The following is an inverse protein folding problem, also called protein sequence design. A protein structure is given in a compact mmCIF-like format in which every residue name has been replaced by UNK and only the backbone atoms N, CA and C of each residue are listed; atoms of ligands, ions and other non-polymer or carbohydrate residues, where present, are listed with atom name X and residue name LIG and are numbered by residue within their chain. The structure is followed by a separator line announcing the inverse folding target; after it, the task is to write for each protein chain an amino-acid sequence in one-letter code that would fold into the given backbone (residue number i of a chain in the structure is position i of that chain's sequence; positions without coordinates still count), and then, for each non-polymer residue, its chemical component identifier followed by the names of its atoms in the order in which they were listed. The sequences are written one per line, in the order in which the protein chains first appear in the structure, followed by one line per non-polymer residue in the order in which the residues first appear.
data_IF_246921322293
#
_entry.id   IF_246921322293
#
_cell.length_a   1.000
_cell.length_b   1.000
_cell.length_c   1.000
_cell.angle_alpha   90.00
_cell.angle_beta   90.00
_cell.angle_gamma   90.00
#
_symmetry.space_group_name_H-M   'P 1'
#
loop_
_entity.id
_entity.type
_entity.pdbx_description
1 polymer ?
#
# COMPACT_ATOMS: atom_id res chain seq x y z
N UNK A 1 65.55 -13.80 -60.69
CA UNK A 1 65.05 -12.24 -61.02
C UNK A 1 64.35 -11.30 -60.69
N UNK A 2 65.14 -10.21 -60.26
CA UNK A 2 64.33 -8.60 -60.25
C UNK A 2 63.68 -8.12 -61.46
N UNK A 3 62.19 -7.59 -61.80
CA UNK A 3 62.11 -6.16 -60.37
C UNK A 3 60.77 -6.34 -60.38
N UNK A 4 59.96 -5.20 -60.15
CA UNK A 4 59.94 -4.00 -59.90
C UNK A 4 58.79 -3.21 -58.91
N UNK A 5 59.14 -2.47 -58.54
CA UNK A 5 58.11 -0.94 -57.86
C UNK A 5 56.88 -1.08 -57.23
N UNK A 6 56.49 -1.31 -56.53
CA UNK A 6 55.38 -0.27 -55.63
C UNK A 6 55.43 1.74 -56.48
N UNK A 7 54.49 2.00 -56.16
CA UNK A 7 54.63 3.58 -55.66
C UNK A 7 53.46 3.81 -54.90
N UNK A 8 53.34 4.49 -53.87
CA UNK A 8 52.24 5.03 -52.77
C UNK A 8 51.71 5.96 -53.68
N UNK A 9 50.46 6.20 -53.70
CA UNK A 9 49.53 7.90 -53.64
C UNK A 9 48.05 7.07 -53.90
N UNK A 10 46.97 7.85 -53.39
CA UNK A 10 46.74 9.33 -52.21
C UNK A 10 45.36 9.01 -52.21
N UNK A 11 44.58 9.57 -50.98
CA UNK A 11 43.33 9.98 -50.54
C UNK A 11 42.57 9.28 -50.91
N UNK A 12 40.82 9.80 -50.58
CA UNK A 12 40.68 9.42 -49.35
C UNK A 12 39.09 10.05 -49.80
N UNK A 13 38.15 9.60 -49.28
CA UNK A 13 36.60 9.81 -48.84
C UNK A 13 35.74 9.46 -50.30
N UNK A 14 34.44 9.96 -49.60
CA UNK A 14 32.68 8.83 -50.75
C UNK A 14 32.62 7.92 -50.90
N UNK A 15 32.22 7.55 -50.34
CA UNK A 15 30.52 7.33 -49.96
C UNK A 15 29.63 7.49 -51.05
N UNK A 16 29.06 6.87 -51.69
CA UNK A 16 27.45 6.25 -51.84
C UNK A 16 27.76 5.00 -52.49
N UNK A 17 27.12 3.82 -51.70
CA UNK A 17 25.13 3.89 -52.08
C UNK A 17 25.18 3.21 -53.44
N UNK A 18 24.64 2.47 -53.60
CA UNK A 18 23.09 1.83 -54.55
C UNK A 18 22.97 0.23 -54.66
N UNK A 19 22.73 -0.31 -54.10
CA UNK A 19 21.89 -1.40 -54.59
C UNK A 19 22.17 -2.44 -55.89
N UNK A 20 22.67 -3.28 -55.88
CA UNK A 20 21.99 -4.86 -56.49
C UNK A 20 22.05 -5.74 -55.58
N UNK A 21 20.98 -6.90 -55.15
CA UNK A 21 21.48 -8.54 -55.11
C UNK A 21 21.61 -8.82 -53.69
N UNK A 22 20.62 -8.73 -52.49
CA UNK A 22 20.02 -9.59 -51.69
C UNK A 22 18.72 -10.19 -52.00
N UNK A 23 18.25 -11.02 -52.87
CA UNK A 23 16.87 -11.66 -53.00
C UNK A 23 16.70 -12.10 -51.85
N UNK A 24 15.01 -12.58 -52.22
CA UNK A 24 14.00 -13.58 -51.47
C UNK A 24 13.90 -13.64 -49.91
N UNK A 25 13.04 -12.51 -49.69
CA UNK A 25 12.41 -13.61 -48.37
C UNK A 25 10.99 -13.27 -48.42
N UNK A 26 9.88 -14.14 -48.78
CA UNK A 26 8.18 -14.22 -48.67
C UNK A 26 7.80 -13.64 -47.30
N UNK A 27 6.39 -13.36 -47.28
CA UNK A 27 6.14 -12.22 -46.20
C UNK A 27 5.04 -13.69 -45.74
N UNK A 28 5.34 -13.80 -44.02
CA UNK A 28 4.35 -14.41 -43.51
C UNK A 28 5.06 -14.01 -42.14
N UNK A 29 4.22 -13.46 -40.89
CA UNK A 29 4.37 -12.80 -39.77
C UNK A 29 4.24 -13.84 -39.11
N UNK A 30 5.04 -13.73 -37.69
CA UNK A 30 4.95 -14.81 -36.97
C UNK A 30 3.84 -13.77 -35.84
N UNK A 31 2.70 -14.09 -35.95
CA UNK A 31 1.65 -13.23 -35.13
C UNK A 31 1.42 -14.26 -33.93
N UNK A 32 2.59 -14.63 -33.31
CA UNK A 32 2.12 -15.06 -31.75
C UNK A 32 2.81 -14.27 -30.62
N UNK A 33 2.28 -13.03 -30.47
CA UNK A 33 1.95 -12.56 -29.64
C UNK A 33 1.38 -13.06 -28.53
N UNK A 34 1.68 -13.56 -27.51
CA UNK A 34 0.98 -14.49 -26.96
C UNK A 34 0.10 -13.09 -26.10
N UNK A 35 -1.02 -13.04 -25.80
CA UNK A 35 -1.95 -12.48 -25.32
C UNK A 35 -1.79 -13.19 -23.92
N UNK A 36 -1.01 -12.48 -23.32
CA UNK A 36 -1.39 -12.51 -21.96
C UNK A 36 -2.48 -12.59 -21.39
N UNK A 37 -3.05 -13.74 -21.06
CA UNK A 37 -4.80 -12.78 -21.09
C UNK A 37 -4.73 -12.03 -19.03
N UNK A 38 -4.95 -10.88 -19.46
CA UNK A 38 -4.93 -9.91 -18.26
C UNK A 38 -5.96 -10.54 -17.34
N UNK A 39 -5.11 -10.68 -16.52
CA UNK A 39 -6.43 -11.15 -15.58
C UNK A 39 -7.52 -10.03 -14.63
N UNK A 40 -8.48 -10.73 -14.83
CA UNK A 40 -9.60 -9.96 -14.77
C UNK A 40 -9.15 -8.71 -13.81
N UNK A 41 -9.17 -7.49 -14.37
CA UNK A 41 -8.68 -5.96 -13.54
C UNK A 41 -9.49 -6.13 -12.16
N UNK A 42 -9.30 -6.32 -11.04
CA UNK A 42 -9.34 -6.68 -9.62
C UNK A 42 -10.84 -5.37 -9.61
N UNK A 43 -11.82 -5.21 -9.55
CA UNK A 43 -12.48 -4.01 -9.33
C UNK A 43 -11.85 -3.33 -8.09
N UNK A 44 -10.78 -2.15 -8.63
CA UNK A 44 -9.74 -1.47 -7.50
C UNK A 44 -10.87 -1.31 -6.20
N UNK A 45 -11.07 -1.99 -5.35
CA UNK A 45 -11.72 -1.47 -4.36
C UNK A 45 -11.49 0.00 -3.30
N UNK A 46 -11.65 1.05 -3.66
CA UNK A 46 -11.67 2.06 -3.10
C UNK A 46 -11.37 2.37 -1.28
N UNK A 47 -10.41 2.79 -1.11
CA UNK A 47 -10.89 3.01 0.49
C UNK A 47 -11.66 3.52 1.23
N UNK A 48 -12.26 5.06 0.76
CA UNK A 48 -13.56 5.39 0.95
C UNK A 48 -15.20 4.61 0.97
N UNK A 49 -14.50 3.74 0.01
CA UNK A 49 -16.15 2.92 -0.42
C UNK A 49 -15.82 1.89 1.09
N UNK A 50 -15.32 1.40 1.58
CA UNK A 50 -15.04 0.63 3.17
C UNK A 50 -15.38 1.41 3.89
N UNK A 51 -14.45 2.56 4.40
CA UNK A 51 -14.89 3.89 5.25
C UNK A 51 -15.22 4.96 4.58
N UNK A 52 -16.55 5.17 4.42
CA UNK A 52 -17.69 6.11 3.82
C UNK A 52 -17.77 6.90 5.36
N UNK A 53 -18.43 8.00 4.74
CA UNK A 53 -18.78 9.32 6.16
C UNK A 53 -19.32 8.76 7.37
N UNK A 54 -20.67 7.55 6.91
CA UNK A 54 -21.31 7.09 8.00
C UNK A 54 -20.54 6.61 9.09
N UNK A 55 -19.42 5.66 8.56
CA UNK A 55 -18.45 4.83 9.44
C UNK A 55 -17.76 6.00 10.01
N UNK A 56 -17.12 6.92 9.18
CA UNK A 56 -16.18 7.88 9.63
C UNK A 56 -16.73 8.37 11.00
N UNK A 57 -18.05 8.66 11.02
CA UNK A 57 -18.92 9.62 11.84
C UNK A 57 -19.05 8.44 13.24
N UNK A 58 -19.76 6.80 12.83
CA UNK A 58 -19.82 6.18 13.78
C UNK A 58 -18.53 6.17 14.82
N UNK A 59 -17.25 5.70 13.58
CA UNK A 59 -15.98 5.81 14.36
C UNK A 59 -15.38 6.94 15.45
N UNK A 60 -15.78 8.31 14.93
CA UNK A 60 -15.44 9.06 15.97
C UNK A 60 -16.47 9.54 16.71
N UNK A 61 -17.24 9.24 16.41
CA UNK A 61 -18.98 9.92 17.60
C UNK A 61 -19.11 11.46 16.78
N UNK A 62 -18.60 11.78 15.89
CA UNK A 62 -18.60 13.29 16.09
C UNK A 62 -18.98 13.38 14.27
N UNK A 63 -19.31 15.02 13.97
CA UNK A 63 -19.17 15.03 12.86
C UNK A 63 -17.89 15.11 12.01
N UNK A 64 -18.17 14.98 10.69
CA UNK A 64 -16.52 14.57 9.99
C UNK A 64 -16.67 15.29 8.98
N UNK A 65 -15.23 15.92 8.69
CA UNK A 65 -14.44 15.95 7.22
C UNK A 65 -13.83 15.52 6.21
N UNK A 66 -13.50 15.24 5.39
CA UNK A 66 -12.95 14.66 4.32
C UNK A 66 -11.40 15.24 4.29
N UNK A 67 -10.54 14.27 4.51
CA UNK A 67 -9.16 14.70 4.39
C UNK A 67 -8.23 14.48 3.68
N UNK A 68 -9.00 12.98 2.73
CA UNK A 68 -7.94 12.66 2.27
C UNK A 68 -8.95 11.50 1.25
N UNK A 69 -8.97 11.11 -0.12
CA UNK A 69 -9.74 10.16 -0.56
C UNK A 69 -8.88 9.58 -2.17
N UNK A 70 -7.29 9.31 -1.85
CA UNK A 70 -6.54 8.67 -2.76
C UNK A 70 -7.05 7.02 -3.61
N UNK A 71 -6.32 5.99 -3.75
CA UNK A 71 -5.98 4.96 -4.69
C UNK A 71 -5.82 3.57 -3.37
N UNK A 72 -4.82 4.12 -2.56
CA UNK A 72 -4.72 3.14 -0.97
C UNK A 72 -5.28 4.00 -0.02
N UNK A 73 -5.65 5.48 0.61
CA UNK A 73 -5.66 6.02 1.55
C UNK A 73 -7.07 6.61 1.83
N UNK A 74 -8.17 6.50 2.28
CA UNK A 74 -9.30 7.61 2.82
C UNK A 74 -9.10 7.82 4.28
N UNK A 75 -8.83 9.46 4.56
CA UNK A 75 -8.79 9.70 5.69
C UNK A 75 -9.68 10.96 6.05
N UNK A 76 -9.99 10.54 7.62
CA UNK A 76 -11.25 11.78 7.81
C UNK A 76 -10.94 12.61 8.95
N UNK A 77 -11.33 13.82 9.43
CA UNK A 77 -11.37 13.91 10.79
C UNK A 77 -12.68 14.24 10.96
N UNK A 78 -12.57 14.67 12.84
CA UNK A 78 -13.68 15.62 13.39
C UNK A 78 -13.64 16.76 13.24
N UNK A 79 -14.64 17.55 13.08
CA UNK A 79 -15.48 18.76 13.36
C UNK A 79 -15.97 19.51 14.00
N UNK A 80 -16.29 18.79 14.95
CA UNK A 80 -17.38 19.46 15.81
C UNK A 80 -16.61 20.18 16.85
N UNK A 81 -14.92 20.06 16.97
CA UNK A 81 -14.09 21.10 18.05
C UNK A 81 -13.05 21.10 17.67
N UNK A 82 -12.09 22.42 17.22
CA UNK A 82 -10.82 23.03 17.28
C UNK A 82 -9.81 22.51 18.32
N UNK A 83 -10.68 21.74 19.05
CA UNK A 83 -9.31 21.43 19.93
C UNK A 83 -9.43 19.71 20.54
N UNK A 84 -10.55 19.06 19.76
CA UNK A 84 -10.54 18.11 19.65
C UNK A 84 -10.11 17.20 18.17
N UNK A 85 -9.17 17.09 17.93
CA UNK A 85 -8.43 16.88 17.52
C UNK A 85 -8.34 15.47 16.96
N UNK A 86 -8.71 14.84 16.38
CA UNK A 86 -9.15 13.20 15.99
C UNK A 86 -9.10 13.00 14.19
N UNK A 87 -8.04 11.68 14.09
CA UNK A 87 -7.79 11.69 12.83
C UNK A 87 -8.66 10.15 12.65
N UNK A 88 -9.03 9.83 11.59
CA UNK A 88 -9.32 8.38 11.34
C UNK A 88 -8.60 8.50 9.86
N UNK A 89 -7.57 7.57 9.81
CA UNK A 89 -7.46 6.84 8.34
C UNK A 89 -7.43 5.41 8.20
N UNK A 90 -7.86 4.86 7.32
CA UNK A 90 -7.98 3.80 6.60
C UNK A 90 -7.19 4.00 5.51
N UNK A 91 -5.84 2.80 5.43
CA UNK A 91 -4.89 2.59 4.23
C UNK A 91 -5.57 0.69 3.97
N UNK A 92 -5.31 0.61 2.84
CA UNK A 92 -5.68 -0.47 1.60
C UNK A 92 -4.15 -0.77 0.76
N UNK A 93 -3.84 -1.71 1.40
CA UNK A 93 -2.69 -2.29 0.04
C UNK A 93 -3.02 -3.87 -0.39
N UNK A 94 -3.11 -3.17 -1.88
CA UNK A 94 -3.52 -4.67 -2.63
C UNK A 94 -2.30 -5.20 -2.61
N UNK A 95 -1.99 -6.60 -2.48
CA UNK A 95 -0.79 -7.29 -2.90
C UNK A 95 -1.24 -8.41 -3.98
N UNK A 96 0.45 -9.07 -4.87
CA UNK A 96 0.29 -9.81 -5.86
C UNK A 96 -0.41 -11.00 -5.35
N UNK A 97 -0.01 -11.47 -4.52
CA UNK A 97 0.17 -12.89 -3.46
C UNK A 97 -0.66 -12.68 -2.04
N UNK A 98 -1.01 -14.14 -1.46
CA UNK A 98 -1.52 -14.49 -0.14
C UNK A 98 0.09 -14.17 0.70
N UNK A 99 1.23 -14.34 0.41
CA UNK A 99 2.60 -14.57 0.75
C UNK A 99 3.08 -13.26 1.34
N UNK A 100 3.21 -12.69 -0.10
CA UNK A 100 3.52 -10.84 0.74
C UNK A 100 2.40 -10.30 1.29
N UNK A 101 1.02 -10.62 1.17
CA UNK A 101 0.13 -10.03 1.89
C UNK A 101 0.35 -10.35 3.53
N UNK A 102 0.65 -11.47 3.52
CA UNK A 102 1.36 -11.97 5.09
C UNK A 102 2.41 -10.96 5.68
N UNK A 103 3.44 -11.08 4.76
CA UNK A 103 4.41 -10.06 4.99
C UNK A 103 4.58 -8.18 5.52
N UNK A 104 3.19 -7.98 4.96
CA UNK A 104 2.49 -6.84 4.07
C UNK A 104 1.90 -6.77 6.14
N UNK A 105 0.96 -7.77 6.45
CA UNK A 105 0.34 -7.84 7.98
C UNK A 105 1.40 -7.66 8.93
N UNK A 106 2.43 -8.88 9.17
CA UNK A 106 3.39 -9.18 9.94
C UNK A 106 4.17 -7.43 10.19
N UNK A 107 4.32 -6.83 9.13
CA UNK A 107 4.74 -5.65 9.36
C UNK A 107 4.12 -4.47 10.28
N UNK A 108 2.99 -4.41 9.69
CA UNK A 108 1.87 -3.43 10.23
C UNK A 108 1.36 -3.69 11.49
N UNK A 109 1.46 -4.57 11.55
CA UNK A 109 0.56 -5.91 12.91
C UNK A 109 2.07 -5.41 13.86
N UNK A 110 3.40 -5.47 13.76
CA UNK A 110 4.77 -5.22 14.51
C UNK A 110 4.62 -6.68 14.97
N UNK A 111 4.22 -7.88 14.25
CA UNK A 111 4.56 -9.20 14.97
C UNK A 111 5.77 -9.46 15.14
N UNK A 112 6.67 -9.24 14.24
CA UNK A 112 8.06 -8.80 14.17
C UNK A 112 8.69 -7.58 15.01
N UNK A 113 7.95 -6.74 15.75
CA UNK A 113 8.87 -5.55 15.70
C UNK A 113 9.44 -5.48 17.25
N UNK A 114 10.42 -6.50 17.85
CA UNK A 114 11.47 -6.56 19.02
C UNK A 114 11.89 -4.89 19.16
N UNK A 115 11.60 -4.27 18.02
CA UNK A 115 12.50 -2.75 17.95
C UNK A 115 11.86 -1.94 19.10
N UNK A 116 10.17 -1.74 18.83
CA UNK A 116 9.39 -1.04 19.93
C UNK A 116 9.89 -0.98 21.36
N UNK A 117 10.38 -2.38 21.83
CA UNK A 117 11.14 -2.11 23.13
C UNK A 117 12.25 -1.41 23.06
N UNK A 118 13.26 -2.13 22.27
CA UNK A 118 14.65 -1.84 22.39
C UNK A 118 14.73 -0.24 22.29
N UNK A 119 13.98 0.64 21.25
CA UNK A 119 13.95 2.60 21.08
C UNK A 119 13.50 3.02 22.22
N UNK A 120 12.22 2.76 22.69
CA UNK A 120 11.71 3.35 23.71
C UNK A 120 12.30 3.32 24.98
N UNK A 121 13.10 1.57 25.39
CA UNK A 121 13.20 1.75 26.81
C UNK A 121 14.58 2.83 27.41
N UNK A 122 15.88 3.16 26.41
CA UNK A 122 16.81 3.92 26.35
C UNK A 122 16.17 5.44 26.79
N UNK A 123 15.17 5.70 26.67
CA UNK A 123 14.26 7.57 26.15
C UNK A 123 13.71 7.37 27.50
N UNK A 124 13.69 6.44 28.34
CA UNK A 124 12.55 6.55 29.51
C UNK A 124 10.88 6.27 29.25
N UNK A 125 10.53 6.71 27.62
CA UNK A 125 9.38 7.41 27.64
C UNK A 125 8.39 5.65 27.63
N UNK A 126 7.32 5.84 28.59
CA UNK A 126 6.07 4.61 29.06
C UNK A 126 5.12 4.37 28.03
N UNK A 127 5.60 4.35 26.79
CA UNK A 127 4.46 4.37 25.47
C UNK A 127 4.18 3.01 25.99
N UNK A 128 2.63 2.48 26.83
CA UNK A 128 2.30 1.48 26.67
C UNK A 128 1.78 0.61 25.32
N UNK A 129 2.12 -0.08 25.09
CA UNK A 129 1.45 -0.87 23.68
C UNK A 129 0.63 -2.32 24.26
N UNK A 130 -0.70 -2.10 24.07
CA UNK A 130 -1.33 -3.17 23.59
C UNK A 130 -1.97 -3.80 22.89
N UNK A 131 -1.85 -5.10 22.54
CA UNK A 131 -2.09 -5.87 21.30
C UNK A 131 -3.21 -7.38 21.74
N UNK A 132 -3.96 -7.65 20.97
CA UNK A 132 -4.98 -8.54 21.05
C UNK A 132 -5.70 -8.68 19.56
N UNK A 133 -5.57 -9.81 19.56
CA UNK A 133 -5.91 -10.80 18.13
C UNK A 133 -7.33 -10.66 18.09
N UNK A 134 -8.02 -10.30 16.92
CA UNK A 134 -9.10 -10.17 16.68
C UNK A 134 -9.83 -11.65 16.21
N UNK A 135 -10.84 -12.41 16.45
CA UNK A 135 -11.29 -13.75 15.96
C UNK A 135 -12.67 -13.20 15.47
N UNK A 136 -12.43 -14.14 13.80
CA UNK A 136 -13.33 -14.16 13.12
C UNK A 136 -13.68 -12.90 12.37
N UNK A 137 -12.16 -12.06 11.83
CA UNK A 137 -12.17 -10.94 11.42
C UNK A 137 -10.88 -11.60 10.22
N UNK A 138 -11.74 -11.18 9.21
CA UNK A 138 -11.04 -11.04 7.74
C UNK A 138 -9.80 -12.76 8.18
N UNK A 139 -8.63 -12.97 7.49
CA UNK A 139 -8.00 -13.99 8.01
C UNK A 139 -7.26 -14.14 8.82
N UNK A 140 -6.74 -12.98 9.20
CA UNK A 140 -6.01 -12.69 10.37
C UNK A 140 -6.34 -11.40 10.81
N UNK A 141 -6.48 -10.50 11.71
CA UNK A 141 -6.62 -9.37 12.30
C UNK A 141 -5.67 -9.26 13.92
N UNK A 142 -5.94 -7.94 14.25
CA UNK A 142 -4.98 -7.56 15.41
C UNK A 142 -5.92 -6.59 15.65
N UNK A 143 -5.82 -5.78 16.97
CA UNK A 143 -6.09 -4.47 17.63
C UNK A 143 -4.61 -3.76 17.98
N UNK A 144 -4.24 -2.81 18.29
CA UNK A 144 -3.23 -2.06 18.46
C UNK A 144 -3.61 -1.33 18.89
N UNK A 145 -3.40 -0.94 20.55
CA UNK A 145 -2.98 0.75 21.10
C UNK A 145 -1.96 0.95 21.32
N UNK A 146 -1.60 2.45 21.62
CA UNK A 146 -0.78 2.69 21.81
C UNK A 146 -0.68 4.23 22.49
N UNK A 147 0.04 4.48 23.38
CA UNK A 147 -0.49 6.19 24.06
C UNK A 147 1.46 6.65 23.90
N UNK A 148 0.97 7.99 23.30
CA UNK A 148 2.09 8.79 22.62
C UNK A 148 2.16 9.89 23.63
N UNK A 149 2.50 9.68 25.27
CA UNK A 149 2.37 10.54 26.45
C UNK A 149 1.26 10.43 27.08
N UNK A 150 0.45 11.86 27.61
CA UNK A 150 0.05 11.80 28.51
C UNK A 150 -1.64 11.81 27.29
N UNK A 151 -0.95 12.66 26.68
CA UNK A 151 -2.71 13.27 25.89
C UNK A 151 -2.78 12.65 24.55
N UNK A 152 -1.78 12.07 23.94
CA UNK A 152 -2.34 11.56 22.34
C UNK A 152 -2.51 9.86 22.47
N UNK A 153 -2.78 9.86 22.24
CA UNK A 153 -3.85 7.82 21.78
C UNK A 153 -3.83 7.69 20.28
N UNK A 154 -3.47 6.51 20.36
CA UNK A 154 -3.24 6.06 19.09
C UNK A 154 -4.14 4.27 18.85
N UNK A 155 -4.86 4.06 17.92
CA UNK A 155 -5.70 3.29 18.13
C UNK A 155 -5.99 2.16 17.10
N UNK A 156 -5.65 1.00 16.18
CA UNK A 156 -5.72 0.80 15.17
C UNK A 156 -6.18 -0.85 15.13
N UNK A 157 -7.01 -1.34 14.14
CA UNK A 157 -7.44 -2.68 13.14
C UNK A 157 -6.56 -3.01 12.46
N UNK A 158 -6.03 -3.51 12.13
CA UNK A 158 -4.90 -4.27 11.17
C UNK A 158 -5.63 -5.81 11.00
N UNK A 159 -6.23 -5.60 9.58
CA UNK A 159 -6.73 -6.82 9.11
C UNK A 159 -6.33 -7.64 7.57
N UNK A 160 -6.20 -8.66 7.47
CA UNK A 160 -5.51 -9.47 6.39
C UNK A 160 -6.16 -10.19 6.08
N UNK A 161 -6.43 -10.04 4.75
CA UNK A 161 -8.08 -11.02 4.19
C UNK A 161 -7.78 -11.59 2.59
N UNK A 162 -7.35 -12.74 2.60
CA UNK A 162 -6.27 -12.94 1.26
C UNK A 162 -5.03 -12.04 0.52
N UNK A 163 -5.01 -11.57 0.05
CA UNK A 163 -3.96 -10.85 -0.73
C UNK A 163 -4.38 -9.52 -0.46
N UNK A 164 -5.00 -8.95 0.40
CA UNK A 164 -5.30 -7.65 1.10
C UNK A 164 -5.30 -7.53 2.54
N UNK A 165 -4.46 -6.31 3.06
CA UNK A 165 -4.34 -5.93 4.07
C UNK A 165 -4.91 -4.18 4.31
N UNK A 166 -5.83 -4.43 5.49
CA UNK A 166 -6.39 -3.42 5.49
C UNK A 166 -6.09 -2.84 6.87
N UNK A 167 -5.16 -1.56 7.05
CA UNK A 167 -5.63 -0.71 8.54
C UNK A 167 -5.80 0.45 8.58
N UNK A 168 -6.80 0.28 9.61
CA UNK A 168 -7.50 1.30 9.94
C UNK A 168 -7.11 2.26 11.98
N UNK A 169 -6.38 2.77 11.41
CA UNK A 169 -5.78 3.87 12.36
C UNK A 169 -6.39 5.19 12.87
N UNK A 170 -7.13 5.20 13.89
CA UNK A 170 -7.33 6.20 15.32
C UNK A 170 -6.42 7.00 15.41
N UNK A 171 -5.95 8.37 15.86
CA UNK A 171 -5.41 8.77 16.61
C UNK A 171 -5.95 10.20 16.95
N UNK A 172 -6.21 10.59 18.08
CA UNK A 172 -6.40 11.72 18.91
C UNK A 172 -6.11 12.14 20.01
N UNK A 173 -6.74 12.94 20.67
CA UNK A 173 -6.15 13.54 22.39
C UNK A 173 -7.33 13.06 22.91
N UNK A 174 -7.17 12.53 24.33
CA UNK A 174 -8.08 11.93 25.37
C UNK A 174 -8.25 10.29 25.17
N UNK A 175 -8.77 10.14 26.23
CA UNK A 175 -9.36 8.61 25.92
C UNK A 175 -10.88 8.41 25.31
N UNK A 176 -10.70 7.66 24.18
CA UNK A 176 -12.01 7.77 23.21
C UNK A 176 -12.84 6.10 23.87
N UNK A 177 -13.48 6.44 24.96
CA UNK A 177 -14.64 5.45 25.67
C UNK A 177 -15.39 4.44 24.55
N UNK A 178 -14.98 3.46 23.95
CA UNK A 178 -15.47 2.65 23.24
C UNK A 178 -14.90 2.81 21.80
N UNK A 179 -14.34 3.50 21.63
CA UNK A 179 -13.82 3.41 20.33
C UNK A 179 -12.69 2.08 19.75
N UNK A 180 -12.29 1.38 20.81
CA UNK A 180 -11.48 0.19 20.08
C UNK A 180 -13.15 -0.45 19.52
N UNK A 181 -14.13 -0.81 20.31
CA UNK A 181 -15.17 -1.27 19.90
C UNK A 181 -16.02 -0.94 18.38
N UNK A 182 -16.21 0.48 18.24
CA UNK A 182 -15.95 0.90 16.60
C UNK A 182 -15.48 0.58 15.91
N UNK A 183 -14.26 0.91 16.40
CA UNK A 183 -13.32 0.54 14.76
C UNK A 183 -13.27 -0.81 14.52
N UNK A 184 -13.19 -1.39 15.72
CA UNK A 184 -13.43 -3.19 14.99
C UNK A 184 -14.73 -3.55 14.23
N UNK A 185 -16.02 -2.57 14.29
CA UNK A 185 -17.36 -2.55 13.73
C UNK A 185 -17.00 -1.94 12.52
N UNK A 186 -16.13 -1.42 12.11
CA UNK A 186 -16.20 -0.08 10.78
C UNK A 186 -15.22 -1.38 10.00
N UNK A 187 -13.99 -2.32 10.90
CA UNK A 187 -12.88 -2.77 10.20
C UNK A 187 -14.08 -4.18 9.81
N UNK A 188 -15.26 -5.02 11.01
CA UNK A 188 -15.77 -5.91 10.32
C UNK A 188 -16.95 -5.49 9.11
N UNK A 189 -17.31 -4.10 8.83
CA UNK A 189 -17.90 -4.05 8.23
C UNK A 189 -17.03 -3.84 6.68
N UNK A 190 -16.16 -3.52 6.56
CA UNK A 190 -15.21 -3.42 5.55
C UNK A 190 -14.63 -4.63 4.86
N UNK A 191 -14.63 -5.60 6.15
CA UNK A 191 -14.14 -7.17 5.77
C UNK A 191 -15.19 -7.75 4.47
N UNK A 192 -16.36 -7.47 5.04
CA UNK A 192 -17.62 -7.95 3.90
C UNK A 192 -16.98 -6.93 2.60
N UNK A 193 -17.03 -6.44 1.85
CA UNK A 193 -16.51 -5.62 0.93
C UNK A 193 -14.82 -5.55 -0.27
N UNK A 194 -14.04 -6.61 1.37
CA UNK A 194 -12.71 -6.84 0.78
C UNK A 194 -12.48 -7.93 -0.19
#
# INVERSE_FOLDING_TARGET
MKPLHTPTHRLALASALVLALAACQPSAAPTAAAQAASAPALATVRPCMLLDREAAKAVLAQSVEPMNDDAENCMWRSADSPMAFTTLMLTLVNNDNEAMAAQVYEGVAGIGSKLGKMVNQPLGQTTRKTARVIDGLGDEAVFLASNMGEMVQSSQVVVRKGRRVAAFVLTGMGESDGAAARLEAAARRAVERL
#
